data_IF_369731290016
#
_entry.id   IF_369731290016
#
_cell.length_a   1.000
_cell.length_b   1.000
_cell.length_c   1.000
_cell.angle_alpha   90.00
_cell.angle_beta   90.00
_cell.angle_gamma   90.00
#
_symmetry.space_group_name_H-M   'P 1'
#
loop_
_entity.id
_entity.type
_entity.pdbx_description
1 polymer ?
#
# COMPACT_ATOMS: atom_id res chain seq x y z
N UNK A 1 7.86 0.16 10.68
CA UNK A 1 7.99 0.13 9.48
C UNK A 1 8.79 1.71 8.92
N UNK A 2 9.41 1.76 7.87
CA UNK A 2 9.74 3.16 7.66
C UNK A 2 9.35 3.38 5.89
N UNK A 3 8.98 4.51 5.94
CA UNK A 3 8.27 4.66 4.37
C UNK A 3 9.76 4.96 3.49
N UNK A 4 9.16 3.84 2.49
CA UNK A 4 10.11 3.90 1.10
C UNK A 4 9.79 4.38 -0.46
N UNK A 5 10.26 5.14 -0.74
CA UNK A 5 9.62 5.65 -2.55
C UNK A 5 9.64 4.62 -3.19
N UNK A 6 8.65 4.51 -3.56
CA UNK A 6 8.85 3.17 -4.59
C UNK A 6 7.76 3.33 -5.90
N UNK A 7 8.79 3.33 -6.94
CA UNK A 7 8.14 3.69 -8.16
C UNK A 7 7.09 2.54 -8.50
N UNK A 8 5.61 3.01 -8.84
CA UNK A 8 5.17 1.90 -8.85
C UNK A 8 3.56 2.97 -10.46
N UNK A 9 4.60 2.09 -11.31
CA UNK A 9 4.05 2.61 -12.71
C UNK A 9 3.77 3.99 -12.99
N UNK A 10 4.87 4.63 -13.57
CA UNK A 10 5.11 5.88 -14.15
C UNK A 10 4.80 6.83 -12.89
N UNK A 11 4.59 6.66 -11.73
CA UNK A 11 4.65 7.52 -10.54
C UNK A 11 5.34 6.61 -9.57
N UNK A 12 6.29 7.69 -8.83
CA UNK A 12 6.72 7.09 -7.67
C UNK A 12 5.64 7.70 -6.45
N UNK A 13 5.26 6.79 -5.46
CA UNK A 13 4.81 6.97 -4.36
C UNK A 13 5.19 6.58 -3.04
N UNK A 14 5.04 7.45 -1.54
CA UNK A 14 5.48 6.77 -0.34
C UNK A 14 4.47 5.56 -0.10
N UNK A 15 5.13 4.56 0.17
CA UNK A 15 4.78 3.13 0.34
C UNK A 15 5.64 2.35 1.81
N UNK A 16 5.00 2.04 3.45
CA UNK A 16 5.92 0.91 3.83
C UNK A 16 5.72 -0.23 3.49
N UNK A 17 7.48 -0.76 3.59
CA UNK A 17 7.67 -2.30 3.01
C UNK A 17 8.17 -2.80 4.46
N UNK A 18 7.79 -4.28 4.48
CA UNK A 18 7.94 -5.33 5.31
C UNK A 18 8.86 -5.86 4.55
N UNK A 19 9.80 -5.88 5.46
CA UNK A 19 11.60 -6.43 5.24
C UNK A 19 11.37 -7.52 6.03
N UNK A 20 10.60 -8.67 6.76
CA UNK A 20 10.91 -9.42 7.02
C UNK A 20 10.16 -10.82 7.06
N UNK A 21 9.03 -10.31 6.89
CA UNK A 21 7.86 -11.72 6.80
C UNK A 21 8.10 -12.22 4.93
N UNK A 22 8.67 -13.17 5.34
CA UNK A 22 8.61 -14.09 3.86
C UNK A 22 10.04 -13.88 3.10
N UNK A 23 10.76 -13.32 3.85
CA UNK A 23 12.08 -13.12 3.13
C UNK A 23 12.29 -11.48 2.80
N UNK A 24 11.12 -10.80 2.96
CA UNK A 24 10.83 -9.55 2.53
C UNK A 24 10.68 -8.94 1.52
N UNK A 25 10.68 -7.46 1.26
CA UNK A 25 10.71 -7.22 -0.12
C UNK A 25 9.08 -6.51 -0.37
N UNK A 26 7.81 -6.68 0.58
CA UNK A 26 6.92 -6.35 0.53
C UNK A 26 6.35 -4.99 0.53
N UNK A 27 5.52 -4.58 -0.25
CA UNK A 27 4.92 -3.40 -0.36
C UNK A 27 3.14 -3.59 0.14
N UNK A 28 3.34 -2.75 1.47
CA UNK A 28 2.41 -3.20 2.09
C UNK A 28 1.20 -2.23 1.59
N UNK A 29 0.10 -3.01 1.46
CA UNK A 29 -1.21 -2.22 0.83
C UNK A 29 -2.30 -1.69 1.73
N UNK A 30 -2.28 -2.43 3.02
CA UNK A 30 -3.40 -2.61 3.93
C UNK A 30 -2.87 -2.48 5.10
N UNK A 31 -3.43 -1.59 6.57
CA UNK A 31 -2.56 -1.98 7.50
C UNK A 31 -4.19 -1.61 8.87
N UNK A 32 -4.13 -2.44 9.84
CA UNK A 32 -4.68 -2.36 11.09
C UNK A 32 -4.40 -3.22 12.66
N UNK A 33 -3.44 -2.03 13.47
CA UNK A 33 -3.18 -2.03 14.55
C UNK A 33 -4.19 -1.99 15.25
N UNK A 34 -4.89 -1.08 14.93
CA UNK A 34 -6.01 -0.17 16.51
C UNK A 34 -7.36 0.04 15.48
N UNK A 35 -8.20 0.54 16.75
CA UNK A 35 -9.60 0.64 16.53
C UNK A 35 -9.03 1.92 15.32
N UNK A 36 -9.85 1.81 14.18
CA UNK A 36 -9.91 3.38 13.11
C UNK A 36 -10.96 2.98 12.17
N UNK A 37 -10.90 3.99 11.71
CA UNK A 37 -12.35 4.22 10.40
C UNK A 37 -12.08 3.71 9.19
N UNK A 38 -12.36 2.80 8.79
CA UNK A 38 -12.48 2.13 7.04
C UNK A 38 -13.74 2.19 6.96
N UNK A 39 -14.69 2.59 7.09
CA UNK A 39 -15.95 3.05 6.56
C UNK A 39 -15.65 4.07 5.90
N UNK A 40 -15.28 4.26 4.62
CA UNK A 40 -14.48 5.49 3.68
C UNK A 40 -15.71 5.56 2.19
N UNK A 41 -15.60 6.45 1.87
CA UNK A 41 -16.34 6.67 0.44
C UNK A 41 -15.24 6.02 -1.02
N UNK A 42 -15.83 6.19 -1.65
CA UNK A 42 -15.40 5.45 -3.21
C UNK A 42 -13.79 6.21 -3.20
N UNK A 43 -14.21 7.57 -2.76
CA UNK A 43 -13.06 8.39 -3.25
C UNK A 43 -11.98 8.49 -2.60
N UNK A 44 -12.19 8.39 -1.03
CA UNK A 44 -10.95 7.82 -0.04
C UNK A 44 -10.29 6.37 -0.29
N UNK A 45 -11.08 5.96 -0.77
CA UNK A 45 -10.24 4.40 -1.26
C UNK A 45 -9.94 3.91 -2.49
N UNK A 46 -9.88 5.23 -3.52
CA UNK A 46 -9.16 5.25 -4.84
C UNK A 46 -7.70 5.86 -4.50
N UNK A 47 -8.35 7.41 -3.71
CA UNK A 47 -7.22 7.87 -3.22
C UNK A 47 -6.15 7.21 -2.33
N UNK A 48 -6.51 6.41 -1.61
CA UNK A 48 -5.64 6.13 -0.49
C UNK A 48 -6.06 6.71 0.82
N UNK A 49 -5.96 6.21 2.12
CA UNK A 49 -6.38 6.93 3.93
C UNK A 49 -5.78 6.26 4.91
N UNK A 50 -5.34 7.24 6.11
CA UNK A 50 -4.84 6.77 7.35
C UNK A 50 -3.99 7.03 7.55
N UNK A 51 -2.84 6.62 8.40
CA UNK A 51 -2.18 7.00 9.23
C UNK A 51 -0.07 6.08 9.16
N UNK A 52 0.23 5.89 10.27
CA UNK A 52 1.62 5.22 10.21
C UNK A 52 1.27 3.73 10.40
N UNK A 53 -0.04 3.46 11.35
CA UNK A 53 -0.25 2.33 11.91
C UNK A 53 -1.63 1.78 11.05
N UNK A 54 -2.35 2.36 10.77
CA UNK A 54 -3.52 2.03 9.86
C UNK A 54 -3.60 3.04 8.79
N UNK A 55 -4.13 2.10 7.60
CA UNK A 55 -3.70 2.90 6.26
C UNK A 55 -4.18 2.06 5.59
N UNK A 56 -5.01 2.44 4.10
CA UNK A 56 -5.03 2.12 2.67
C UNK A 56 -4.20 2.60 1.84
N UNK A 57 -3.79 1.66 0.86
CA UNK A 57 -2.57 2.75 -0.16
C UNK A 57 -3.24 3.52 -1.00
N UNK A 58 -4.37 2.76 -1.29
CA UNK A 58 -5.08 3.64 -2.41
C UNK A 58 -5.32 2.69 -3.67
N UNK A 59 -6.28 2.82 -4.22
CA UNK A 59 -6.89 1.53 -5.30
C UNK A 59 -5.97 1.81 -6.68
N UNK A 60 -5.80 3.50 -6.77
CA UNK A 60 -4.84 3.74 -7.51
C UNK A 60 -3.64 3.53 -8.00
N UNK A 61 -3.03 3.83 -6.62
CA UNK A 61 -1.27 3.05 -6.30
C UNK A 61 -1.36 1.69 -6.77
N UNK A 62 -2.12 0.67 -5.69
CA UNK A 62 -2.04 -0.93 -6.06
C UNK A 62 -2.67 -0.98 -7.52
N UNK A 63 -3.52 -0.79 -8.55
CA UNK A 63 -3.77 -0.94 -9.73
C UNK A 63 -2.52 -0.63 -10.39
N UNK A 64 -1.87 0.82 -10.26
CA UNK A 64 -0.36 1.19 -11.06
C UNK A 64 0.48 -0.04 -10.73
N UNK A 65 0.53 -0.57 -9.34
CA UNK A 65 1.92 -1.28 -9.08
C UNK A 65 1.24 -2.89 -9.65
N UNK A 66 -0.40 -2.93 -9.73
CA UNK A 66 0.04 -4.33 -10.48
C UNK A 66 -0.42 -4.55 -12.18
N UNK A 67 -0.11 -3.01 -12.93
CA UNK A 67 0.26 -3.04 -14.32
C UNK A 67 1.57 -3.19 -14.23
N UNK A 68 2.50 -3.58 -13.54
CA UNK A 68 3.92 -3.95 -13.68
C UNK A 68 4.30 -5.01 -14.77
N UNK A 69 5.54 -5.48 -14.72
CA UNK A 69 5.92 -6.19 -15.92
C UNK A 69 6.06 -7.56 -15.03
N UNK A 70 6.37 -7.74 -14.53
CA UNK A 70 6.21 -9.12 -13.73
C UNK A 70 4.98 -8.98 -13.36
N UNK A 71 4.60 -10.54 -12.63
CA UNK A 71 3.45 -10.45 -11.46
C UNK A 71 3.40 -10.81 -10.29
N UNK A 72 2.61 -9.99 -9.08
CA UNK A 72 3.14 -10.32 -7.99
C UNK A 72 1.45 -11.12 -6.90
N UNK A 73 2.40 -11.85 -5.80
CA UNK A 73 1.47 -12.46 -4.94
C UNK A 73 1.13 -11.47 -4.07
N UNK A 74 -0.29 -11.85 -3.57
CA UNK A 74 -0.71 -11.38 -2.48
C UNK A 74 -0.81 -12.23 -1.01
N UNK A 75 -0.18 -11.85 0.05
CA UNK A 75 0.00 -12.77 1.32
C UNK A 75 -0.93 -11.88 2.15
#
# INVERSE_FOLDING_TARGET
>A
MSPFNVFMHLVYAQVRCDMETDGGGWTVIHRRVSDSDFYKSWAEYKAGFGDEQNFWLGNENIFAQAQGVTDYELI
#
